data_IF_763401019949
#
_entry.id   IF_763401019949
#
_cell.length_a   1.000
_cell.length_b   1.000
_cell.length_c   1.000
_cell.angle_alpha   90.00
_cell.angle_beta   90.00
_cell.angle_gamma   90.00
#
_symmetry.space_group_name_H-M   'P 1'
#
loop_
_entity.id
_entity.type
_entity.pdbx_description
1 polymer ?
#
# COMPACT_ATOMS: atom_id res chain seq x y z
N UNK A 1 -1.08 18.31 -2.93
CA UNK A 1 -1.25 18.72 -1.50
C UNK A 1 -0.33 18.15 -0.38
N UNK A 2 -0.13 16.25 -0.73
CA UNK A 2 0.31 15.89 0.60
C UNK A 2 2.07 16.11 0.45
N UNK A 3 2.56 15.44 -0.90
CA UNK A 3 4.42 15.30 -0.82
C UNK A 3 4.52 17.50 -0.44
N UNK A 4 3.83 18.15 -0.93
CA UNK A 4 4.40 19.69 -0.49
C UNK A 4 4.39 19.56 0.72
N UNK A 5 3.45 19.23 1.93
CA UNK A 5 3.42 19.21 3.29
C UNK A 5 4.39 18.19 3.49
N UNK A 6 4.61 17.20 3.38
CA UNK A 6 5.97 15.90 3.39
C UNK A 6 7.13 16.74 3.55
N UNK A 7 7.14 17.24 2.27
CA UNK A 7 8.58 18.37 1.52
C UNK A 7 9.14 19.89 2.63
N UNK A 8 7.63 20.52 3.29
CA UNK A 8 7.86 21.46 3.99
C UNK A 8 8.35 20.55 5.40
N UNK A 9 7.98 19.73 5.74
CA UNK A 9 7.95 18.75 7.00
C UNK A 9 9.51 18.42 7.57
N UNK A 10 10.00 17.92 6.60
CA UNK A 10 11.12 17.08 6.39
C UNK A 10 12.10 18.43 6.17
N UNK A 11 11.84 19.88 5.60
CA UNK A 11 13.05 20.72 5.60
C UNK A 11 12.74 20.98 7.08
N UNK A 12 11.50 21.40 7.96
CA UNK A 12 11.63 21.54 9.17
C UNK A 12 12.51 20.68 10.29
N UNK A 13 12.24 19.27 10.05
CA UNK A 13 12.68 18.15 10.86
C UNK A 13 14.39 17.91 10.46
N UNK A 14 14.75 18.50 9.54
CA UNK A 14 15.97 17.86 9.13
C UNK A 14 17.27 18.98 9.50
N UNK A 15 18.27 18.58 10.30
CA UNK A 15 19.36 19.49 10.97
C UNK A 15 20.16 19.40 9.37
N UNK A 16 19.82 20.93 8.97
CA UNK A 16 20.98 21.12 8.04
C UNK A 16 22.35 21.21 8.48
N UNK A 17 22.50 21.68 9.19
CA UNK A 17 23.93 21.74 9.74
C UNK A 17 24.65 19.97 10.26
N UNK A 18 24.08 19.89 10.87
CA UNK A 18 24.08 18.43 11.19
C UNK A 18 24.29 17.28 9.94
N UNK A 19 24.00 17.78 8.68
CA UNK A 19 23.74 16.49 7.88
C UNK A 19 24.78 16.97 6.89
N UNK A 20 25.16 18.71 6.95
CA UNK A 20 25.87 19.43 5.94
C UNK A 20 27.61 18.97 6.69
N UNK A 21 27.68 18.66 8.37
CA UNK A 21 28.73 18.67 9.16
C UNK A 21 29.21 16.69 8.87
N UNK A 22 28.04 15.98 8.71
CA UNK A 22 28.12 14.53 8.69
C UNK A 22 29.12 14.72 6.86
N UNK A 23 28.12 14.84 5.92
CA UNK A 23 28.87 15.25 4.25
C UNK A 23 30.12 15.66 4.68
N UNK A 24 30.48 16.51 5.52
CA UNK A 24 32.24 16.92 5.44
C UNK A 24 32.85 16.11 5.44
N UNK A 25 33.07 15.46 6.82
CA UNK A 25 33.29 14.63 7.69
C UNK A 25 33.50 13.14 6.37
N UNK A 26 32.31 12.93 5.79
CA UNK A 26 32.21 11.99 4.73
C UNK A 26 34.02 12.10 3.79
N UNK A 27 33.77 13.83 2.95
CA UNK A 27 34.17 14.35 2.39
C UNK A 27 36.47 14.34 2.79
N UNK A 28 36.03 14.44 4.04
CA UNK A 28 37.28 14.36 4.80
C UNK A 28 38.00 12.74 4.57
N UNK A 29 37.27 12.31 4.90
CA UNK A 29 38.06 10.41 5.41
C UNK A 29 38.00 9.96 3.79
N UNK A 30 37.49 10.76 2.75
CA UNK A 30 37.66 9.68 1.45
C UNK A 30 39.31 10.65 0.50
N UNK A 31 39.34 11.89 1.13
CA UNK A 31 40.55 12.68 1.05
C UNK A 31 41.83 12.13 1.84
N UNK A 32 41.41 11.17 2.74
CA UNK A 32 42.33 10.60 3.30
C UNK A 32 42.96 9.41 2.98
N UNK A 33 41.83 8.82 2.65
CA UNK A 33 42.04 7.29 1.85
C UNK A 33 42.76 7.53 0.75
N UNK A 34 42.58 8.92 -0.07
CA UNK A 34 43.57 9.12 -1.40
C UNK A 34 44.99 9.56 -0.83
N UNK A 35 45.44 10.20 -0.04
CA UNK A 35 46.64 10.78 0.57
C UNK A 35 47.44 9.67 0.87
N UNK A 36 46.29 8.12 1.76
CA UNK A 36 47.66 7.10 2.34
C UNK A 36 47.01 5.77 1.92
N UNK A 37 47.19 5.89 0.35
CA UNK A 37 46.75 5.00 -0.38
C UNK A 37 48.34 3.82 -0.26
N UNK A 38 49.53 4.52 0.21
CA UNK A 38 50.65 3.49 0.31
C UNK A 38 51.04 2.79 1.62
N UNK A 39 50.02 3.22 2.79
CA UNK A 39 50.29 2.48 3.47
C UNK A 39 49.21 1.74 4.44
N UNK A 40 49.18 0.19 4.05
CA UNK A 40 47.87 -0.99 4.01
C UNK A 40 47.14 -0.56 5.40
N UNK A 41 47.82 -0.37 6.51
CA UNK A 41 46.94 -0.15 8.19
C UNK A 41 46.38 0.75 8.08
N UNK A 42 46.92 2.37 7.47
CA UNK A 42 45.87 3.46 7.51
C UNK A 42 45.28 3.48 6.56
N UNK A 43 44.80 2.37 5.27
CA UNK A 43 43.81 2.37 4.56
C UNK A 43 42.71 1.50 5.23
N UNK A 44 42.95 0.55 5.69
CA UNK A 44 42.09 -0.25 6.44
C UNK A 44 41.40 0.51 7.75
N UNK A 45 42.31 1.46 8.61
CA UNK A 45 41.38 2.18 9.51
C UNK A 45 40.40 3.67 8.55
N UNK A 46 40.78 3.88 7.46
CA UNK A 46 40.17 4.79 7.17
C UNK A 46 39.30 4.39 6.39
N UNK A 47 39.41 3.51 5.80
CA UNK A 47 37.76 2.23 5.54
C UNK A 47 36.90 2.56 6.54
N UNK A 48 37.13 2.04 8.02
CA UNK A 48 36.28 1.66 8.77
C UNK A 48 35.69 2.98 9.20
N UNK A 49 36.88 3.92 9.57
CA UNK A 49 35.84 5.38 9.53
C UNK A 49 34.72 5.84 8.33
N UNK A 50 35.49 5.94 7.17
CA UNK A 50 34.33 5.59 6.60
C UNK A 50 33.17 5.19 6.28
N UNK A 51 33.07 3.89 6.61
CA UNK A 51 32.20 3.31 7.26
C UNK A 51 30.94 4.00 8.12
N UNK A 52 31.42 3.86 9.26
CA UNK A 52 31.37 4.66 10.09
C UNK A 52 30.56 6.54 10.16
N UNK A 53 31.03 6.81 9.60
CA UNK A 53 30.69 8.43 9.20
C UNK A 53 29.69 8.29 7.78
N UNK A 54 29.44 7.50 7.13
CA UNK A 54 28.87 6.85 6.37
C UNK A 54 27.27 6.37 6.68
N UNK A 55 27.67 5.63 8.03
CA UNK A 55 26.24 5.11 8.84
C UNK A 55 26.19 6.47 9.94
N UNK A 56 26.59 7.27 10.15
CA UNK A 56 26.36 8.34 11.14
C UNK A 56 25.35 9.41 10.45
N UNK A 57 25.88 9.92 8.85
CA UNK A 57 25.20 10.15 7.54
C UNK A 57 24.12 9.84 7.24
N UNK A 58 23.97 8.43 6.80
CA UNK A 58 22.40 7.61 6.81
C UNK A 58 21.40 7.64 7.86
N UNK A 59 22.08 7.94 9.22
CA UNK A 59 21.07 7.78 10.40
C UNK A 59 20.49 9.44 10.62
N UNK A 60 20.99 10.28 10.20
CA UNK A 60 20.69 11.70 10.51
C UNK A 60 19.57 11.92 9.13
N UNK A 61 20.14 10.77 8.24
CA UNK A 61 18.83 10.88 7.21
C UNK A 61 17.50 10.10 7.62
N UNK A 62 17.86 9.30 7.68
CA UNK A 62 16.67 8.11 8.32
C UNK A 62 15.68 8.85 9.48
N UNK A 63 16.08 9.67 10.18
CA UNK A 63 15.46 10.29 11.46
C UNK A 63 14.16 11.12 11.45
N UNK A 64 14.51 12.11 9.83
CA UNK A 64 13.03 12.94 9.59
C UNK A 64 12.24 12.14 8.65
N UNK A 65 13.20 10.62 7.88
CA UNK A 65 12.32 10.09 7.10
C UNK A 65 11.07 9.14 7.76
N UNK A 66 11.99 8.57 8.87
CA UNK A 66 11.14 7.94 9.70
C UNK A 66 9.71 8.43 10.41
N UNK A 67 9.93 9.51 10.99
CA UNK A 67 9.12 10.57 11.50
C UNK A 67 7.94 10.82 10.52
N UNK A 68 8.43 11.01 8.97
CA UNK A 68 7.16 11.41 7.44
C UNK A 68 6.93 10.12 7.36
N UNK A 69 7.17 8.85 7.43
CA UNK A 69 7.17 7.98 7.29
C UNK A 69 5.81 7.35 7.81
N UNK A 70 5.25 7.31 8.68
CA UNK A 70 4.16 7.32 9.73
C UNK A 70 2.93 7.87 9.52
N UNK A 71 2.77 9.61 9.19
CA UNK A 71 2.00 10.31 8.28
C UNK A 71 1.59 9.36 6.79
N UNK A 72 2.49 9.40 6.29
CA UNK A 72 2.67 9.04 4.74
C UNK A 72 2.14 7.78 4.63
N UNK A 73 2.36 6.71 5.74
CA UNK A 73 1.94 5.18 5.64
C UNK A 73 0.40 5.51 6.22
N UNK A 74 0.00 5.89 7.46
CA UNK A 74 -1.75 6.33 7.46
C UNK A 74 -2.42 7.14 6.39
N UNK A 75 -1.93 7.57 5.46
CA UNK A 75 -2.12 8.45 4.08
C UNK A 75 -2.62 7.37 3.19
N UNK A 76 -1.32 6.63 3.25
CA UNK A 76 -1.58 5.61 1.95
C UNK A 76 -3.00 4.46 2.56
N UNK A 77 -2.53 4.20 3.66
CA UNK A 77 -3.81 3.12 4.34
C UNK A 77 -5.06 3.61 3.89
N UNK A 78 -4.95 4.80 4.30
CA UNK A 78 -6.31 5.63 3.94
C UNK A 78 -7.13 5.38 2.76
N UNK A 79 -5.84 5.56 1.73
CA UNK A 79 -6.35 6.63 0.41
C UNK A 79 -5.96 4.94 -0.37
N UNK A 80 -5.84 3.88 0.32
CA UNK A 80 -5.73 2.29 -0.28
C UNK A 80 -7.26 1.77 -0.73
N UNK A 81 -8.43 2.09 -0.20
CA UNK A 81 -9.86 1.70 -0.74
C UNK A 81 -10.20 2.26 -1.94
N UNK A 82 -9.58 3.62 -2.48
CA UNK A 82 -9.76 4.19 -3.24
C UNK A 82 -9.19 3.98 -4.37
N UNK A 83 -7.84 3.79 -3.74
CA UNK A 83 -7.06 3.50 -5.81
C UNK A 83 -6.54 2.54 -5.55
N UNK A 84 -6.57 0.95 -5.10
CA UNK A 84 -5.20 0.00 -5.19
C UNK A 84 -6.49 -0.80 -6.12
N UNK A 85 -7.90 -0.30 -5.76
CA UNK A 85 -8.66 -1.81 -6.39
C UNK A 85 -9.48 -0.59 -7.84
N UNK A 86 -9.93 -1.68 -8.70
CA UNK A 86 -10.91 -1.13 -9.53
C UNK A 86 -12.34 -1.75 -9.05
N UNK A 87 -13.72 -0.98 -9.14
CA UNK A 87 -14.89 -1.39 -8.97
C UNK A 87 -15.22 -2.76 -10.67
N UNK A 88 -15.35 -3.81 -10.08
CA UNK A 88 -16.00 -4.91 -10.62
C UNK A 88 -16.56 -4.20 -12.25
N UNK A 89 -15.74 -4.49 -12.99
CA UNK A 89 -16.86 -4.44 -14.59
C UNK A 89 -17.81 -5.36 -14.86
N UNK A 90 -19.20 -4.33 -15.40
CA UNK A 90 -20.48 -5.28 -15.28
C UNK A 90 -20.04 -6.48 -17.05
N UNK A 91 -19.90 -7.34 -16.48
CA UNK A 91 -20.44 -8.62 -16.84
C UNK A 91 -18.62 -9.64 -16.64
N UNK A 92 -17.70 -8.69 -15.96
CA UNK A 92 -16.49 -9.54 -15.51
C UNK A 92 -16.95 -10.15 -14.28
N UNK A 93 -16.37 -11.38 -14.60
CA UNK A 93 -16.03 -12.39 -13.10
C UNK A 93 -15.84 -11.91 -12.12
N UNK A 94 -16.00 -11.81 -10.38
CA UNK A 94 -15.54 -11.64 -9.53
C UNK A 94 -15.67 -13.29 -8.84
N UNK A 95 -14.41 -13.37 -7.63
CA UNK A 95 -14.81 -14.26 -6.62
C UNK A 95 -15.32 -13.79 -5.27
N UNK A 96 -16.15 -14.54 -4.46
CA UNK A 96 -16.68 -13.71 -3.45
C UNK A 96 -15.97 -14.97 -2.60
N UNK A 97 -15.45 -14.81 -0.98
CA UNK A 97 -14.76 -15.88 -0.49
C UNK A 97 -15.46 -15.01 0.65
N UNK A 98 -15.71 -16.46 1.34
CA UNK A 98 -16.27 -15.90 2.93
C UNK A 98 -15.17 -16.92 3.90
N UNK A 99 -15.39 -16.51 4.66
CA UNK A 99 -14.10 -17.28 5.44
C UNK A 99 -14.99 -17.29 7.11
N UNK A 100 -14.73 -18.43 7.72
CA UNK A 100 -15.18 -18.33 8.46
C UNK A 100 -14.21 -18.80 10.30
N UNK A 101 -14.57 -18.27 11.25
CA UNK A 101 -13.25 -18.96 12.15
C UNK A 101 -13.52 -20.44 12.64
N UNK A 102 -14.46 -20.63 12.35
CA UNK A 102 -15.07 -22.33 12.85
C UNK A 102 -15.71 -23.32 11.44
N UNK A 103 -15.41 -24.52 11.73
CA UNK A 103 -15.49 -25.24 10.42
C UNK A 103 -17.23 -25.24 10.29
N UNK A 104 -18.13 -25.08 9.28
CA UNK A 104 -19.37 -24.93 9.36
C UNK A 104 -20.25 -26.09 8.61
N UNK A 105 -20.84 -27.11 9.40
CA UNK A 105 -21.39 -28.08 9.04
C UNK A 105 -22.59 -27.67 7.20
N UNK A 106 -23.05 -26.05 7.46
CA UNK A 106 -23.54 -26.10 5.72
C UNK A 106 -22.56 -25.25 5.56
N UNK A 107 -22.69 -25.06 3.77
CA UNK A 107 -22.18 -23.85 3.71
C UNK A 107 -23.13 -22.94 3.32
N UNK A 108 -22.28 -21.22 3.30
CA UNK A 108 -23.74 -20.39 3.25
C UNK A 108 -23.99 -20.22 1.88
N UNK A 109 -25.38 -19.96 2.31
CA UNK A 109 -26.65 -19.44 1.36
C UNK A 109 -26.17 -18.16 0.57
N UNK A 110 -25.64 -17.99 -0.82
CA UNK A 110 -25.90 -16.47 -1.27
C UNK A 110 -26.93 -16.34 -2.03
N UNK A 111 -27.90 -15.53 -1.68
CA UNK A 111 -28.62 -15.47 -2.51
C UNK A 111 -28.69 -13.83 -3.60
N UNK A 112 -29.00 -14.51 -4.88
CA UNK A 112 -28.53 -13.35 -5.76
C UNK A 112 -29.39 -12.56 -6.05
N UNK A 113 -29.02 -10.98 -5.60
CA UNK A 113 -30.19 -10.02 -6.11
C UNK A 113 -29.63 -9.16 -6.89
N UNK A 114 -30.75 -9.04 -7.50
CA UNK A 114 -30.66 -8.35 -9.02
C UNK A 114 -29.84 -7.22 -8.76
N UNK A 115 -28.95 -6.38 -9.31
CA UNK A 115 -27.91 -7.00 -10.46
C UNK A 115 -26.91 -7.77 -10.15
N UNK A 116 -26.71 -8.90 -9.27
CA UNK A 116 -25.63 -9.71 -9.30
C UNK A 116 -25.89 -11.38 -9.44
N UNK A 117 -25.64 -11.66 -10.50
CA UNK A 117 -25.22 -13.21 -10.74
C UNK A 117 -24.69 -14.04 -10.23
N UNK A 118 -25.06 -15.15 -9.60
CA UNK A 118 -24.22 -16.41 -9.10
C UNK A 118 -23.74 -17.15 -10.44
N UNK A 119 -22.33 -17.20 -10.60
CA UNK A 119 -22.42 -18.28 -11.96
C UNK A 119 -21.78 -19.71 -11.03
N UNK A 120 -21.91 -20.14 -10.12
CA UNK A 120 -20.90 -21.36 -9.36
C UNK A 120 -21.41 -21.42 -8.00
N UNK A 121 -21.79 -22.92 -7.80
CA UNK A 121 -22.29 -23.56 -6.51
C UNK A 121 -21.45 -22.68 -5.49
N UNK A 122 -21.44 -23.30 -4.19
CA UNK A 122 -20.38 -23.12 -3.28
C UNK A 122 -19.01 -23.62 -3.24
N UNK A 123 -18.06 -23.26 -3.34
CA UNK A 123 -16.79 -24.35 -3.49
C UNK A 123 -16.41 -24.21 -1.97
N UNK A 124 -15.98 -25.31 -1.16
CA UNK A 124 -16.18 -25.33 -0.04
C UNK A 124 -14.07 -25.75 0.46
N UNK A 125 -13.39 -25.53 0.82
CA UNK A 125 -12.26 -25.44 0.95
C UNK A 125 -11.68 -25.31 2.90
N UNK A 126 -10.78 -25.80 3.16
CA UNK A 126 -9.80 -25.00 4.36
C UNK A 126 -10.63 -25.77 5.35
N UNK A 127 -11.12 -27.36 5.28
CA UNK A 127 -11.85 -27.96 6.59
C UNK A 127 -13.02 -27.48 6.53
N UNK A 128 -13.90 -26.89 5.61
CA UNK A 128 -15.42 -26.62 5.68
C UNK A 128 -15.22 -24.80 6.45
N UNK A 129 -14.22 -24.30 6.46
CA UNK A 129 -14.03 -22.85 6.91
C UNK A 129 -14.01 -21.90 5.76
N UNK A 130 -13.94 -22.16 4.82
CA UNK A 130 -14.05 -21.14 3.42
C UNK A 130 -15.19 -21.43 2.67
N UNK A 131 -15.65 -21.01 1.94
CA UNK A 131 -16.85 -21.73 0.84
C UNK A 131 -16.79 -19.94 -0.03
N UNK A 132 -16.43 -20.17 -1.21
CA UNK A 132 -15.82 -19.07 -2.45
C UNK A 132 -17.03 -19.67 -3.46
N UNK A 133 -17.52 -18.68 -4.00
CA UNK A 133 -18.46 -18.36 -5.32
C UNK A 133 -17.75 -17.42 -6.40
N UNK A 134 -18.10 -18.11 -7.56
CA UNK A 134 -18.32 -16.73 -9.08
C UNK A 134 -19.21 -16.15 -9.22
N UNK A 135 -19.25 -15.11 -8.95
CA UNK A 135 -20.31 -14.00 -9.06
C UNK A 135 -20.12 -12.87 -10.42
N UNK A 136 -20.67 -12.23 -11.17
CA UNK A 136 -20.51 -11.24 -11.90
C UNK A 136 -21.70 -10.65 -11.80
N UNK A 137 -21.45 -8.98 -11.88
CA UNK A 137 -22.27 -8.19 -11.78
C UNK A 137 -23.14 -7.49 -13.62
N UNK A 138 -24.02 -7.92 -13.12
CA UNK A 138 -25.24 -7.37 -14.86
C UNK A 138 -25.23 -5.63 -15.06
N UNK A 139 -25.30 -4.81 -13.76
CA UNK A 139 -25.71 -3.19 -13.69
C UNK A 139 -24.27 -2.47 -12.76
N UNK A 140 -23.71 -1.83 -13.29
CA UNK A 140 -23.20 -0.73 -12.37
C UNK A 140 -23.94 -0.26 -11.20
N UNK A 141 -23.21 -0.28 -9.88
CA UNK A 141 -23.90 0.42 -8.68
C UNK A 141 -22.92 -0.29 -7.49
N UNK A 142 -23.31 0.23 -6.62
CA UNK A 142 -23.43 -0.56 -4.96
C UNK A 142 -24.17 -1.56 -4.80
N UNK A 143 -24.31 -2.51 -4.80
CA UNK A 143 -25.41 -4.34 -4.51
C UNK A 143 -25.12 -4.58 -3.03
N UNK A 144 -26.10 -4.41 -2.21
CA UNK A 144 -25.93 -5.47 -1.21
C UNK A 144 -26.70 -7.14 -1.52
N UNK A 145 -24.80 -7.53 -1.48
CA UNK A 145 -25.52 -9.23 -1.74
C UNK A 145 -25.51 -9.44 0.01
N UNK A 146 -27.09 -10.46 -0.06
CA UNK A 146 -27.89 -11.08 0.91
C UNK A 146 -26.59 -12.30 1.12
N UNK A 147 -26.34 -12.50 2.20
CA UNK A 147 -25.62 -13.88 2.61
C UNK A 147 -25.99 -14.47 3.85
N UNK A 148 -26.23 -16.10 4.02
CA UNK A 148 -27.31 -17.08 5.30
C UNK A 148 -26.50 -17.67 5.10
N UNK A 149 -26.02 -17.91 6.84
CA UNK A 149 -25.05 -18.78 7.22
C UNK A 149 -25.73 -19.26 8.26
N UNK A 150 -26.08 -20.54 8.57
CA UNK A 150 -25.96 -20.82 9.96
C UNK A 150 -27.53 -20.74 10.74
N UNK A 151 -28.59 -19.65 9.92
CA UNK A 151 -29.62 -19.30 10.54
C UNK A 151 -29.55 -17.76 10.32
N UNK A 152 -28.22 -17.30 10.08
CA UNK A 152 -27.74 -15.89 10.17
C UNK A 152 -27.60 -15.07 8.83
N UNK A 153 -28.58 -14.11 9.08
CA UNK A 153 -28.66 -13.49 7.70
C UNK A 153 -27.62 -12.18 8.44
N UNK A 154 -26.54 -12.01 6.59
CA UNK A 154 -26.01 -11.17 6.84
C UNK A 154 -25.74 -10.25 5.18
N UNK A 155 -25.13 -9.35 4.98
CA UNK A 155 -25.49 -8.42 4.01
C UNK A 155 -23.69 -8.08 3.55
N UNK A 156 -23.07 -8.62 2.42
CA UNK A 156 -21.86 -8.37 2.12
C UNK A 156 -22.18 -6.69 0.75
N UNK A 157 -21.75 -5.85 1.10
CA UNK A 157 -21.42 -4.98 0.06
C UNK A 157 -20.41 -4.77 -1.27
N UNK A 158 -21.17 -5.50 -2.43
CA UNK A 158 -20.32 -5.41 -3.85
C UNK A 158 -20.28 -4.17 -4.81
N UNK A 159 -19.68 -3.26 -5.43
CA UNK A 159 -18.89 -2.20 -5.69
C UNK A 159 -19.21 -2.65 -7.21
N UNK A 160 -19.57 -2.20 -8.55
CA UNK A 160 -19.49 -2.76 -9.65
C UNK A 160 -19.33 -0.93 -10.86
N UNK A 161 -18.75 -1.08 -11.67
CA UNK A 161 -18.88 0.32 -12.68
C UNK A 161 -17.84 1.12 -12.30
N UNK A 162 -17.73 2.35 -13.48
CA UNK A 162 -16.08 2.44 -13.90
C UNK A 162 -16.69 3.79 -12.66
N UNK A 163 -17.07 3.88 -11.42
CA UNK A 163 -16.80 5.37 -10.25
C UNK A 163 -15.57 5.09 -9.44
N UNK A 164 -15.47 5.99 -9.10
CA UNK A 164 -14.58 6.57 -7.89
C UNK A 164 -14.91 6.12 -6.67
N UNK A 165 -15.76 5.09 -6.28
CA UNK A 165 -15.82 4.80 -4.85
C UNK A 165 -14.87 3.74 -4.04
N UNK A 166 -15.71 4.10 -2.85
CA UNK A 166 -14.47 2.81 -1.57
C UNK A 166 -15.02 1.93 -2.03
N UNK A 167 -13.89 1.02 -2.05
CA UNK A 167 -13.92 -0.42 -2.27
C UNK A 167 -13.92 -1.06 -0.57
N UNK A 168 -14.63 -1.68 -0.60
CA UNK A 168 -14.91 -2.31 0.79
C UNK A 168 -14.18 -3.99 0.59
N UNK A 169 -12.45 -3.93 0.72
CA UNK A 169 -12.11 -4.96 0.38
C UNK A 169 -12.36 -6.67 1.06
N UNK A 170 -12.36 -5.98 2.41
CA UNK A 170 -12.98 -7.01 3.18
C UNK A 170 -14.31 -6.39 4.23
N UNK A 171 -15.08 -6.96 4.55
CA UNK A 171 -16.16 -6.84 5.48
C UNK A 171 -16.08 -7.85 6.79
N UNK A 172 -16.45 -7.62 7.65
CA UNK A 172 -16.50 -8.36 8.84
C UNK A 172 -18.32 -8.42 9.35
N UNK A 173 -18.97 -9.97 9.31
CA UNK A 173 -20.10 -9.57 8.89
C UNK A 173 -21.01 -11.11 9.93
N UNK A 174 -20.93 -10.87 11.63
CA UNK A 174 -21.10 -11.94 12.24
C UNK A 174 -20.36 -12.69 12.04
N UNK A 175 -19.01 -12.07 12.84
CA UNK A 175 -17.99 -13.28 12.95
C UNK A 175 -17.36 -13.81 11.61
N UNK A 176 -17.60 -13.52 10.59
CA UNK A 176 -17.18 -14.18 9.29
C UNK A 176 -16.56 -12.99 8.82
N UNK A 177 -15.59 -13.21 7.94
CA UNK A 177 -15.04 -12.33 7.05
C UNK A 177 -15.11 -12.65 5.48
N UNK A 178 -16.19 -11.85 5.25
CA UNK A 178 -16.33 -11.21 3.80
C UNK A 178 -15.64 -10.83 2.72
N UNK A 179 -14.50 -11.79 2.02
CA UNK A 179 -13.80 -10.72 0.93
C UNK A 179 -14.07 -11.18 -0.66
N UNK A 180 -14.20 -9.86 -0.70
CA UNK A 180 -14.00 -9.76 -2.76
C UNK A 180 -13.00 -9.69 -3.15
N UNK A 181 -12.91 -10.30 -4.85
CA UNK A 181 -11.62 -10.02 -5.13
C UNK A 181 -11.87 -9.46 -6.34
N UNK A 182 -11.49 -8.19 -6.14
CA UNK A 182 -11.38 -6.68 -6.68
C UNK A 182 -10.21 -6.56 -7.74
N UNK A 183 -10.42 -6.67 -8.65
CA UNK A 183 -9.09 -6.37 -9.61
C UNK A 183 -8.21 -5.12 -9.46
N UNK A 184 -6.92 -5.34 -9.28
CA UNK A 184 -6.07 -4.40 -8.95
C UNK A 184 -5.95 -2.87 -9.79
N UNK A 185 -6.32 -1.78 -9.41
CA UNK A 185 -5.82 -0.98 -10.44
C UNK A 185 -4.77 -0.27 -10.73
N UNK A 186 -4.16 -0.49 -11.75
CA UNK A 186 -2.90 -0.17 -12.56
C UNK A 186 -3.58 1.40 -13.01
N UNK A 187 -2.72 2.15 -12.79
CA UNK A 187 -2.36 3.31 -13.68
C UNK A 187 -1.42 3.44 -14.67
N UNK A 188 -1.60 3.51 -15.90
CA UNK A 188 -0.39 4.23 -16.95
C UNK A 188 -0.28 5.24 -17.15
N UNK A 189 0.39 5.29 -17.51
CA UNK A 189 1.33 6.88 -18.05
C UNK A 189 2.57 7.31 -18.55
N UNK A 190 2.41 7.41 -19.63
CA UNK A 190 3.85 7.80 -21.31
C UNK A 190 3.97 5.92 -20.79
N UNK A 191 3.35 5.12 -21.40
CA UNK A 191 3.42 3.80 -21.45
C UNK A 191 4.22 3.28 -19.75
N UNK A 192 4.35 3.46 -19.62
CA UNK A 192 4.34 3.03 -17.95
C UNK A 192 3.15 2.33 -17.10
N UNK A 193 3.09 1.63 -16.97
CA UNK A 193 1.70 0.72 -16.06
C UNK A 193 2.17 0.44 -14.41
N UNK A 194 2.10 1.40 -13.88
CA UNK A 194 2.07 0.78 -12.26
C UNK A 194 1.25 1.00 -11.36
N UNK A 195 1.37 0.03 -10.08
CA UNK A 195 0.04 0.69 -9.17
C UNK A 195 0.17 1.28 -8.48
N UNK A 196 -1.01 2.00 -8.14
CA UNK A 196 -0.76 3.42 -7.24
C UNK A 196 -0.16 3.82 -6.05
N UNK A 197 0.46 3.16 -5.10
CA UNK A 197 0.94 3.13 -4.36
C UNK A 197 2.67 3.79 -4.87
N UNK A 198 3.04 3.32 -6.36
CA UNK A 198 3.99 3.48 -6.59
C UNK A 198 4.35 5.00 -7.16
N UNK A 199 3.15 4.84 -7.92
CA UNK A 199 2.59 6.74 -8.46
C UNK A 199 2.46 7.60 -7.00
N UNK A 200 1.73 7.32 -6.14
CA UNK A 200 2.09 8.01 -5.20
C UNK A 200 3.02 8.26 -4.32
N UNK A 201 3.95 7.16 -4.58
CA UNK A 201 5.60 7.39 -3.83
C UNK A 201 6.54 8.68 -4.87
N UNK A 202 5.71 7.98 -6.19
CA UNK A 202 6.39 8.71 -7.17
C UNK A 202 6.29 10.69 -7.11
N UNK A 203 5.13 10.74 -7.37
CA UNK A 203 4.57 12.14 -6.86
C UNK A 203 4.72 12.73 -6.06
N UNK A 204 4.84 11.98 -5.06
CA UNK A 204 4.88 12.59 -3.39
C UNK A 204 6.52 13.12 -3.49
N UNK A 205 7.20 12.39 -4.41
CA UNK A 205 8.86 12.54 -3.89
C UNK A 205 8.97 13.58 -5.12
N UNK A 206 8.31 13.95 -6.45
CA UNK A 206 8.44 14.95 -7.33
C UNK A 206 7.93 16.02 -6.44
N UNK A 207 6.91 16.33 -5.71
CA UNK A 207 6.48 17.23 -4.64
C UNK A 207 7.53 17.77 -3.89
N UNK A 208 7.82 16.97 -3.40
CA UNK A 208 8.62 17.36 -2.19
C UNK A 208 10.03 17.99 -2.70
N UNK A 209 10.49 17.10 -3.64
CA UNK A 209 11.71 18.12 -4.58
C UNK A 209 11.97 19.22 -4.71
N UNK A 210 10.34 19.88 -5.59
CA UNK A 210 10.04 20.54 -5.89
C UNK A 210 10.00 21.80 -4.82
N UNK A 211 9.82 20.74 -3.91
CA UNK A 211 9.28 21.79 -2.04
C UNK A 211 10.57 22.40 -2.19
N UNK A 212 11.02 21.25 -1.59
CA UNK A 212 12.83 22.10 -1.46
C UNK A 212 13.56 22.82 -2.35
N UNK A 213 13.26 22.68 -3.82
CA UNK A 213 13.91 23.47 -4.52
C UNK A 213 13.76 25.15 -4.79
N UNK A 214 11.86 25.23 -4.02
CA UNK A 214 11.53 26.60 -3.93
C UNK A 214 11.63 27.11 -2.81
N UNK A 215 11.76 26.51 -1.93
CA UNK A 215 12.67 27.09 -0.24
C UNK A 215 13.81 27.48 0.48
N UNK A 216 14.78 26.81 -0.86
CA UNK A 216 15.76 27.39 -1.27
C UNK A 216 16.10 29.07 -1.63
#
# INVERSE_FOLDING_TARGET
MAGWLLGWSFLRLSNRKALASAANRLRAHLMELRLFADEPALVWKAQWDLVKANGAFLWQMLRPLAVLALPAGLLMWQLEPFYAHAPLRVGEPALVIVESPQPQPSPPMLQPEDPIRVETHAVRWNGNRNATWRIHAERAGSVQLPLQWSGVSATANVVAGDWFLRIPLSQQVNGARVRIDYPDREYALAGLSMGWSAWFLLWSSVAAMAAVWRLR
#
